data_IF_922137377524
#
_entry.id   IF_922137377524
#
_cell.length_a   1.000
_cell.length_b   1.000
_cell.length_c   1.000
_cell.angle_alpha   90.00
_cell.angle_beta   90.00
_cell.angle_gamma   90.00
#
_symmetry.space_group_name_H-M   'P 1'
#
loop_
_entity.id
_entity.type
_entity.pdbx_description
1 polymer ?
#
# COMPACT_ATOMS: atom_id res chain seq x y z
N UNK A 1 -1.95 0.97 23.04
CA UNK A 1 -3.24 1.35 22.51
C UNK A 1 -4.04 1.46 21.56
N UNK A 2 -5.46 1.05 21.43
CA UNK A 2 -6.29 0.82 20.28
C UNK A 2 -6.39 2.67 19.57
N UNK A 3 -6.55 2.92 18.41
CA UNK A 3 -7.27 4.25 18.50
C UNK A 3 -9.03 4.38 18.23
N UNK A 4 -9.48 4.83 18.63
CA UNK A 4 -10.83 5.26 18.43
C UNK A 4 -11.52 6.36 17.09
N UNK A 5 -10.42 6.81 17.09
CA UNK A 5 -10.24 7.85 15.97
C UNK A 5 -9.49 8.04 14.87
N UNK A 6 -9.70 8.08 13.43
CA UNK A 6 -8.51 8.52 12.50
C UNK A 6 -8.79 9.60 12.01
N UNK A 7 -8.13 10.66 12.08
CA UNK A 7 -7.98 11.75 11.24
C UNK A 7 -7.38 11.69 9.93
N UNK A 8 -7.31 12.52 9.25
CA UNK A 8 -6.70 12.94 8.18
C UNK A 8 -5.45 12.77 8.04
N UNK A 9 -4.78 13.37 8.90
CA UNK A 9 -3.29 12.93 9.17
C UNK A 9 -3.03 11.59 9.58
N UNK A 10 -3.41 10.97 10.20
CA UNK A 10 -3.41 9.53 10.96
C UNK A 10 -3.67 8.56 9.50
N UNK A 11 -4.74 9.03 9.07
CA UNK A 11 -5.06 8.37 7.50
C UNK A 11 -3.70 8.02 6.67
N UNK A 12 -3.14 8.98 6.44
CA UNK A 12 -1.92 9.25 5.77
C UNK A 12 -0.91 8.69 6.15
N UNK A 13 -0.77 9.11 7.45
CA UNK A 13 0.06 7.93 8.13
C UNK A 13 0.21 6.35 7.96
N UNK A 14 -1.23 5.93 7.79
CA UNK A 14 -1.52 4.83 7.61
C UNK A 14 -1.18 4.14 6.65
N UNK A 15 -1.84 4.96 5.23
CA UNK A 15 -1.32 4.40 4.38
C UNK A 15 -0.09 5.01 3.87
N UNK A 16 0.83 5.21 4.41
CA UNK A 16 2.72 5.22 4.10
C UNK A 16 2.83 4.64 4.76
N UNK A 17 3.01 3.88 6.07
CA UNK A 17 3.22 2.63 6.68
C UNK A 17 3.02 1.60 5.87
N UNK A 18 1.41 1.60 5.38
CA UNK A 18 1.56 0.47 4.68
C UNK A 18 2.06 0.39 3.01
N UNK A 19 2.15 1.10 2.17
CA UNK A 19 3.10 1.42 1.22
C UNK A 19 4.26 0.98 1.42
N UNK A 20 5.09 1.17 2.27
CA UNK A 20 6.37 1.24 2.98
C UNK A 20 6.52 -0.79 3.57
N UNK A 21 5.54 -1.02 3.87
CA UNK A 21 5.56 -2.41 4.13
C UNK A 21 5.59 -3.08 2.76
N UNK A 22 4.55 -3.12 2.16
CA UNK A 22 4.19 -3.33 0.94
C UNK A 22 5.73 -3.55 -0.24
N UNK A 23 6.05 -2.05 -0.22
CA UNK A 23 7.66 -2.35 -1.17
C UNK A 23 8.19 -3.39 -0.20
N UNK A 24 8.40 -3.35 1.56
CA UNK A 24 9.62 -4.25 1.94
C UNK A 24 9.31 -5.84 1.47
N UNK A 25 7.60 -6.03 1.06
CA UNK A 25 7.24 -7.49 1.05
C UNK A 25 6.98 -8.04 -0.46
N UNK A 26 7.27 -6.93 -1.22
CA UNK A 26 7.00 -6.95 -2.36
C UNK A 26 6.98 -8.14 -3.20
N UNK A 27 8.32 -8.33 -2.96
CA UNK A 27 8.95 -10.19 -3.89
C UNK A 27 8.07 -11.57 -3.42
N UNK A 28 7.76 -10.99 -2.11
CA UNK A 28 7.16 -12.21 -1.32
C UNK A 28 6.25 -12.25 -2.06
N UNK A 29 4.84 -10.98 -1.71
CA UNK A 29 4.06 -11.11 -2.55
C UNK A 29 3.49 -11.19 -3.79
N UNK A 30 4.38 -10.74 -4.63
CA UNK A 30 4.40 -11.64 -6.31
C UNK A 30 4.31 -12.75 -6.33
N UNK A 31 5.08 -13.66 -4.78
CA UNK A 31 4.76 -15.40 -5.12
C UNK A 31 4.07 -16.02 -4.45
N UNK A 32 2.73 -15.10 -3.88
CA UNK A 32 1.97 -15.38 -2.88
C UNK A 32 0.66 -16.24 -4.30
N UNK A 33 0.69 -15.19 -5.09
CA UNK A 33 -0.67 -15.61 -6.26
C UNK A 33 -0.03 -16.34 -7.12
N UNK A 34 -0.70 -17.44 -7.23
CA UNK A 34 -0.40 -18.30 -8.59
C UNK A 34 -1.51 -18.95 -8.97
N UNK A 35 -2.82 -18.85 -9.17
CA UNK A 35 -3.62 -19.26 -9.98
C UNK A 35 -4.16 -18.25 -11.20
N UNK A 36 -4.53 -19.00 -12.58
CA UNK A 36 -3.83 -20.61 -12.53
C UNK A 36 -2.48 -20.60 -13.19
N UNK A 37 -2.05 -19.52 -13.47
CA UNK A 37 -0.01 -19.15 -14.34
C UNK A 37 0.15 -17.76 -13.11
N UNK A 38 1.12 -18.08 -12.63
CA UNK A 38 1.84 -17.02 -12.23
C UNK A 38 2.47 -15.49 -13.17
N UNK A 39 1.96 -14.75 -12.95
CA UNK A 39 1.83 -13.29 -13.45
C UNK A 39 3.06 -13.07 -12.70
N UNK A 40 3.23 -12.91 -11.83
CA UNK A 40 4.55 -12.39 -10.48
C UNK A 40 4.44 -11.16 -10.62
N UNK A 41 3.19 -10.16 -10.51
CA UNK A 41 2.79 -9.00 -10.44
C UNK A 41 2.06 -8.36 -9.18
N UNK A 42 1.32 -9.35 -8.40
CA UNK A 42 0.70 -9.09 -7.31
C UNK A 42 1.19 -8.29 -6.23
N UNK A 43 2.34 -8.09 -5.88
CA UNK A 43 3.26 -7.09 -5.06
C UNK A 43 3.20 -6.29 -6.08
N UNK A 44 3.34 -6.03 -6.83
CA UNK A 44 3.66 -4.71 -7.56
C UNK A 44 2.79 -3.83 -8.06
N UNK A 45 1.60 -4.68 -8.22
CA UNK A 45 -0.04 -3.95 -8.71
C UNK A 45 -0.34 -3.16 -7.21
N UNK A 46 -0.20 -4.17 -5.89
CA UNK A 46 -0.23 -3.54 -4.78
C UNK A 46 0.15 -2.57 -4.40
N UNK A 47 1.82 -2.23 -4.77
CA UNK A 47 2.98 -1.25 -4.45
C UNK A 47 2.65 -0.12 -5.34
N UNK A 48 1.81 -0.20 -6.71
CA UNK A 48 1.27 0.96 -7.64
C UNK A 48 0.56 1.80 -7.37
N UNK A 49 -1.00 0.80 -6.98
CA UNK A 49 -2.03 1.11 -5.99
C UNK A 49 -1.74 2.29 -5.06
N UNK A 50 -0.95 1.42 -3.96
CA UNK A 50 -0.68 2.61 -2.96
C UNK A 50 0.05 3.51 -3.30
N UNK A 51 1.42 4.08 -4.25
CA UNK A 51 1.95 4.60 -4.67
C UNK A 51 1.23 5.85 -5.26
N UNK A 52 -0.26 5.58 -5.92
CA UNK A 52 -1.08 6.47 -6.57
C UNK A 52 -1.79 7.02 -5.72
N UNK A 53 -2.74 6.20 -4.17
CA UNK A 53 -2.98 6.75 -3.30
C UNK A 53 -2.94 8.08 -2.74
N UNK A 54 -0.98 7.67 -2.26
CA UNK A 54 -0.69 8.49 -1.72
C UNK A 54 -0.29 9.90 -2.45
N UNK A 55 0.10 9.68 -3.38
CA UNK A 55 -0.05 11.13 -4.67
C UNK A 55 -1.31 11.90 -4.39
N UNK A 56 -1.87 11.33 -4.24
CA UNK A 56 -3.10 12.02 -4.21
C UNK A 56 -3.89 12.74 -2.69
N UNK A 57 -3.45 11.99 -1.66
CA UNK A 57 -3.28 12.34 -0.48
C UNK A 57 -2.39 13.95 -0.48
N UNK A 58 -1.12 13.66 -0.89
CA UNK A 58 0.00 14.48 -1.06
C UNK A 58 -0.42 15.75 -1.49
N UNK A 59 -1.29 16.04 -2.83
CA UNK A 59 -2.28 16.64 -3.32
C UNK A 59 -3.40 17.55 -2.62
N UNK A 60 -4.10 16.90 -1.98
CA UNK A 60 -5.11 16.98 -1.12
C UNK A 60 -4.89 17.69 0.25
N UNK A 61 -3.39 17.84 0.87
CA UNK A 61 -2.13 18.33 1.91
C UNK A 61 -1.55 19.65 1.87
N UNK A 62 -2.02 19.85 0.09
CA UNK A 62 -1.29 21.39 0.22
C UNK A 62 -2.08 22.19 -0.21
#
# INVERSE_FOLDING_TARGET
VVATSLDARGLRGVMSSFRDALLTHRETLNLLNVYPVPDGDTGSNMAATLESVIAELDEISA
#
